data_IF_728581853854
#
_entry.id   IF_728581853854
#
_cell.length_a   1.000
_cell.length_b   1.000
_cell.length_c   1.000
_cell.angle_alpha   90.00
_cell.angle_beta   90.00
_cell.angle_gamma   90.00
#
_symmetry.space_group_name_H-M   'P 1'
#
loop_
_entity.id
_entity.type
_entity.pdbx_description
1 polymer ?
#
# COMPACT_ATOMS: atom_id res chain seq x y z
N UNK A 1 -23.73 0.36 -11.60
CA UNK A 1 -22.63 -0.20 -12.42
C UNK A 1 -22.12 -1.45 -11.64
N UNK A 2 -20.96 -1.33 -10.74
CA UNK A 2 -21.05 -2.67 -10.07
C UNK A 2 -21.94 -3.95 -10.09
N UNK A 3 -23.12 -3.54 -9.09
CA UNK A 3 -24.07 -4.21 -8.88
C UNK A 3 -24.48 -5.08 -10.21
N UNK A 4 -24.52 -4.30 -11.24
CA UNK A 4 -25.60 -4.76 -12.25
C UNK A 4 -23.78 -5.67 -13.19
N UNK A 5 -22.60 -4.97 -13.14
CA UNK A 5 -21.60 -6.28 -13.10
C UNK A 5 -21.29 -7.39 -12.58
N UNK A 6 -21.72 -7.67 -11.25
CA UNK A 6 -21.87 -9.16 -10.70
C UNK A 6 -22.76 -9.56 -10.95
N UNK A 7 -24.05 -9.35 -10.91
CA UNK A 7 -25.06 -10.26 -11.80
C UNK A 7 -25.03 -10.69 -12.76
N UNK A 8 -24.31 -9.55 -13.79
CA UNK A 8 -23.66 -10.38 -15.05
C UNK A 8 -22.87 -11.15 -15.02
N UNK A 9 -21.61 -11.07 -14.52
CA UNK A 9 -20.70 -11.97 -14.67
C UNK A 9 -21.38 -13.47 -14.03
N UNK A 10 -21.98 -13.41 -13.23
CA UNK A 10 -22.75 -14.32 -12.08
C UNK A 10 -23.45 -15.75 -12.98
N UNK A 11 -23.93 -14.70 -14.41
CA UNK A 11 -24.85 -15.84 -15.63
C UNK A 11 -24.15 -16.05 -16.56
N UNK A 12 -23.15 -15.50 -16.75
CA UNK A 12 -22.19 -15.75 -18.04
C UNK A 12 -21.16 -17.14 -18.10
N UNK A 13 -21.21 -17.55 -19.33
CA UNK A 13 -20.72 -18.71 -19.09
C UNK A 13 -18.98 -19.15 -19.28
N UNK A 14 -18.36 -17.37 -20.03
CA UNK A 14 -17.04 -17.49 -19.78
C UNK A 14 -16.93 -16.16 -19.11
N UNK A 15 -17.06 -15.79 -17.80
CA UNK A 15 -16.74 -14.97 -17.15
C UNK A 15 -15.33 -14.41 -17.03
N UNK A 16 -15.06 -12.85 -17.20
CA UNK A 16 -13.91 -12.45 -17.43
C UNK A 16 -13.03 -12.51 -16.00
N UNK A 17 -14.13 -11.87 -14.80
CA UNK A 17 -13.72 -12.28 -13.20
C UNK A 17 -14.60 -13.53 -12.82
N UNK A 18 -13.43 -14.68 -12.44
CA UNK A 18 -13.78 -15.52 -11.58
C UNK A 18 -14.12 -15.37 -10.04
N UNK A 19 -15.62 -15.11 -10.19
CA UNK A 19 -15.92 -14.47 -8.56
C UNK A 19 -16.07 -15.82 -7.66
N UNK A 20 -16.00 -17.02 -8.02
CA UNK A 20 -15.86 -18.63 -7.61
C UNK A 20 -14.60 -18.46 -6.50
N UNK A 21 -13.77 -17.48 -6.79
CA UNK A 21 -12.36 -17.40 -6.06
C UNK A 21 -12.56 -16.76 -4.83
N UNK A 22 -13.65 -15.79 -4.94
CA UNK A 22 -14.22 -15.58 -3.01
C UNK A 22 -14.77 -16.27 -2.63
N UNK A 23 -14.98 -17.59 -2.73
CA UNK A 23 -15.49 -18.83 -2.36
C UNK A 23 -14.48 -19.23 -1.09
N UNK A 24 -13.41 -19.17 -1.88
CA UNK A 24 -12.05 -19.81 -1.12
C UNK A 24 -11.51 -18.57 0.38
N UNK A 25 -11.06 -18.63 1.44
CA UNK A 25 -11.39 -17.85 2.53
C UNK A 25 -9.82 -17.43 2.56
N UNK A 26 -8.85 -17.64 2.06
CA UNK A 26 -7.20 -17.41 1.76
C UNK A 26 -7.92 -16.21 0.65
N UNK A 27 -8.02 -16.21 -0.38
CA UNK A 27 -8.33 -15.42 -1.26
C UNK A 27 -8.93 -14.27 -0.70
N UNK A 28 -10.06 -14.14 -0.11
CA UNK A 28 -11.09 -13.43 0.19
C UNK A 28 -9.69 -12.39 1.07
N UNK A 29 -9.93 -13.14 2.13
CA UNK A 29 -8.59 -12.43 3.17
C UNK A 29 -7.99 -11.86 2.60
N UNK A 30 -7.13 -12.18 1.53
CA UNK A 30 -6.13 -11.66 0.74
C UNK A 30 -6.65 -10.16 -0.03
N UNK A 31 -7.60 -10.56 -0.32
CA UNK A 31 -8.07 -8.80 -1.09
C UNK A 31 -8.38 -7.95 -0.30
N UNK A 32 -9.15 -8.28 0.83
CA UNK A 32 -9.77 -7.55 1.95
C UNK A 32 -8.41 -7.40 2.50
N UNK A 33 -7.50 -7.82 3.01
CA UNK A 33 -6.28 -6.94 3.42
C UNK A 33 -5.47 -6.40 2.77
N UNK A 34 -5.37 -6.71 1.48
CA UNK A 34 -4.66 -5.95 0.57
C UNK A 34 -5.46 -4.49 0.49
N UNK A 35 -7.18 -4.70 0.58
CA UNK A 35 -7.87 -3.43 0.29
C UNK A 35 -7.51 -2.10 1.37
N UNK A 36 -7.42 -3.22 2.30
CA UNK A 36 -7.20 -2.11 4.01
C UNK A 36 -5.96 -1.57 3.69
N UNK A 37 -4.86 -2.61 3.47
CA UNK A 37 -3.38 -1.60 3.18
C UNK A 37 -4.00 -0.36 2.27
N UNK A 38 -4.01 -0.36 0.68
CA UNK A 38 -4.12 0.36 0.16
C UNK A 38 -4.83 1.54 0.22
N UNK A 39 -6.14 0.84 1.07
CA UNK A 39 -7.06 2.47 1.46
C UNK A 39 -6.08 3.70 2.83
N UNK A 40 -5.22 2.70 3.71
CA UNK A 40 -4.06 3.24 4.49
C UNK A 40 -2.99 3.93 3.77
N UNK A 41 -2.73 3.41 3.09
CA UNK A 41 -1.37 3.95 2.20
C UNK A 41 -1.67 5.17 1.27
N UNK A 42 -3.10 4.64 1.17
CA UNK A 42 -3.32 6.34 -0.18
C UNK A 42 -3.93 7.32 0.95
N UNK A 43 -4.03 7.07 2.06
CA UNK A 43 -4.16 8.02 3.46
C UNK A 43 -2.77 8.59 4.20
N UNK A 44 -2.06 7.60 3.94
CA UNK A 44 -0.84 8.13 4.46
C UNK A 44 0.31 9.31 3.26
N UNK A 45 -0.24 8.83 1.93
CA UNK A 45 0.48 9.71 0.76
C UNK A 45 0.00 10.89 0.84
N UNK A 46 -0.70 11.46 1.05
CA UNK A 46 -2.06 12.85 1.21
C UNK A 46 -2.31 13.08 2.32
N UNK A 47 -2.15 12.53 3.80
CA UNK A 47 -2.31 12.92 4.70
C UNK A 47 -1.12 13.39 5.08
N UNK A 48 0.18 12.99 4.63
CA UNK A 48 1.58 13.21 5.17
C UNK A 48 1.81 14.77 4.69
N UNK A 49 1.85 15.01 3.30
CA UNK A 49 2.31 16.23 2.65
C UNK A 49 1.43 17.38 2.81
N UNK A 50 -0.21 16.95 3.68
CA UNK A 50 -0.67 17.73 3.67
C UNK A 50 -0.59 18.47 5.48
N UNK A 51 -0.20 17.75 6.51
CA UNK A 51 0.30 18.07 7.45
C UNK A 51 1.57 18.94 7.67
N UNK A 52 2.50 18.19 6.33
CA UNK A 52 4.04 19.53 6.26
C UNK A 52 3.64 20.64 5.45
N UNK A 53 2.47 20.92 4.79
CA UNK A 53 2.30 22.13 4.26
C UNK A 53 0.75 22.72 5.63
N UNK A 54 0.11 22.72 5.63
CA UNK A 54 -0.85 23.13 6.34
C UNK A 54 -0.09 23.15 7.82
N UNK A 55 0.48 22.72 8.93
CA UNK A 55 0.42 22.40 10.09
C UNK A 55 2.29 23.02 10.26
N UNK A 56 3.09 22.60 9.30
CA UNK A 56 4.46 22.49 9.45
C UNK A 56 5.05 24.16 8.42
N UNK A 57 4.03 24.77 7.91
CA UNK A 57 4.13 25.70 6.63
C UNK A 57 5.72 25.51 5.53
N UNK A 58 6.26 24.13 5.60
CA UNK A 58 6.56 24.12 4.41
C UNK A 58 6.22 23.80 3.12
N UNK A 59 7.00 24.44 2.29
CA UNK A 59 6.33 24.59 0.75
C UNK A 59 6.16 23.53 0.06
N UNK A 60 5.37 23.56 -1.24
CA UNK A 60 4.81 22.16 -1.90
C UNK A 60 5.79 21.31 -2.16
N UNK A 61 7.05 22.10 -2.69
CA UNK A 61 8.47 21.31 -3.00
C UNK A 61 8.66 20.28 -1.98
N UNK A 62 8.96 20.83 -0.77
CA UNK A 62 9.65 20.40 0.20
C UNK A 62 8.95 18.80 0.56
N UNK A 63 7.38 19.31 0.77
CA UNK A 63 6.55 18.45 1.02
C UNK A 63 5.86 17.13 0.10
N UNK A 64 6.25 17.48 -1.40
CA UNK A 64 6.52 16.25 -2.34
C UNK A 64 7.87 15.99 -2.13
N UNK A 65 8.83 16.38 -1.70
CA UNK A 65 10.69 15.72 -1.63
C UNK A 65 10.40 15.06 -0.64
N UNK A 66 9.65 14.83 0.33
CA UNK A 66 9.25 14.24 1.30
C UNK A 66 8.73 12.89 1.18
N UNK A 67 7.58 12.68 0.85
CA UNK A 67 6.45 11.87 0.21
C UNK A 67 7.37 10.80 -1.22
N UNK A 68 8.16 12.03 -2.02
CA UNK A 68 9.53 11.54 -3.31
C UNK A 68 9.96 9.61 -2.61
N UNK A 69 10.33 9.58 -1.69
CA UNK A 69 11.19 8.05 -0.99
C UNK A 69 10.32 6.96 -1.13
N UNK A 70 8.91 7.15 -1.06
CA UNK A 70 8.31 5.68 -0.85
C UNK A 70 8.37 5.43 -2.55
N UNK A 71 8.45 5.67 -3.86
CA UNK A 71 8.54 4.58 -5.01
C UNK A 71 9.98 4.47 -5.26
N UNK A 72 10.98 4.72 -4.42
CA UNK A 72 12.26 4.01 -4.66
C UNK A 72 12.17 2.53 -4.48
N UNK A 73 11.59 1.91 -3.08
CA UNK A 73 11.74 0.41 -3.45
C UNK A 73 11.11 -0.18 -4.20
N UNK A 74 9.32 0.41 -4.34
CA UNK A 74 9.28 -0.20 -5.37
C UNK A 74 9.61 -0.20 -6.66
N UNK A 75 10.16 0.50 -7.26
CA UNK A 75 10.71 0.49 -8.74
C UNK A 75 11.71 -0.67 -8.58
N UNK A 76 13.09 -0.98 -7.58
CA UNK A 76 13.54 -1.86 -7.87
C UNK A 76 13.32 -3.04 -7.20
N UNK A 77 12.56 -3.17 -6.48
CA UNK A 77 11.68 -4.78 -6.23
C UNK A 77 10.95 -5.12 -7.27
N UNK A 78 10.20 -4.28 -7.96
CA UNK A 78 9.32 -4.69 -9.02
C UNK A 78 9.94 -5.74 -9.77
N UNK A 79 10.98 -5.44 -10.36
CA UNK A 79 11.47 -6.30 -11.47
C UNK A 79 12.33 -7.73 -10.87
N UNK A 80 12.50 -7.63 -9.88
CA UNK A 80 12.97 -8.33 -8.62
C UNK A 80 12.07 -9.56 -8.42
N UNK A 81 10.61 -8.68 -7.84
CA UNK A 81 9.42 -9.92 -8.05
C UNK A 81 8.86 -10.53 -9.07
N UNK A 82 9.16 -9.35 -10.16
CA UNK A 82 8.21 -9.94 -11.33
C UNK A 82 9.38 -11.15 -11.94
N UNK A 83 10.35 -11.28 -11.83
CA UNK A 83 11.55 -12.39 -12.44
C UNK A 83 11.27 -13.49 -11.30
N UNK A 84 11.63 -13.44 -9.90
CA UNK A 84 11.94 -14.50 -8.98
C UNK A 84 10.56 -14.68 -8.05
N UNK A 85 9.37 -13.88 -8.70
CA UNK A 85 8.17 -14.05 -7.83
C UNK A 85 7.59 -15.81 -7.98
N UNK A 86 7.82 -16.13 -9.38
CA UNK A 86 7.10 -17.52 -9.64
C UNK A 86 7.75 -18.22 -8.81
N UNK A 87 8.96 -18.27 -8.04
CA UNK A 87 9.81 -19.35 -6.72
C UNK A 87 9.37 -18.71 -5.63
N UNK A 88 8.64 -17.88 -5.24
CA UNK A 88 8.73 -17.42 -3.90
C UNK A 88 6.96 -17.77 -3.49
N UNK A 89 6.95 -17.94 -2.32
CA UNK A 89 5.59 -18.74 -1.72
C UNK A 89 4.72 -17.54 -1.42
N UNK A 90 3.73 -17.02 -1.90
CA UNK A 90 2.63 -15.74 -2.26
C UNK A 90 2.49 -15.42 -0.87
N UNK A 91 2.60 -16.47 0.42
CA UNK A 91 2.11 -16.38 1.64
C UNK A 91 2.80 -15.71 2.14
N UNK A 92 4.26 -15.83 2.15
CA UNK A 92 5.40 -14.95 2.69
C UNK A 92 5.52 -13.79 2.51
N UNK A 93 5.39 -13.48 1.21
CA UNK A 93 5.46 -12.11 0.19
C UNK A 93 4.79 -11.34 0.81
N UNK A 94 3.18 -12.01 0.91
CA UNK A 94 1.88 -11.29 1.21
C UNK A 94 2.43 -11.47 3.36
N UNK A 95 2.65 -11.98 4.10
CA UNK A 95 3.25 -11.82 5.46
C UNK A 95 4.31 -11.43 5.40
N UNK A 96 5.06 -10.89 4.85
CA UNK A 96 6.17 -9.73 5.17
C UNK A 96 5.96 -8.59 4.36
N UNK A 97 5.02 -8.42 3.70
CA UNK A 97 4.11 -6.95 3.34
C UNK A 97 3.37 -5.98 4.66
N UNK A 98 2.25 -7.18 5.19
CA UNK A 98 2.05 -6.55 6.66
C UNK A 98 2.84 -6.37 7.40
N UNK A 99 4.02 -6.98 7.77
CA UNK A 99 4.97 -6.68 8.58
C UNK A 99 5.37 -5.81 8.47
N UNK A 100 5.86 -5.11 7.30
CA UNK A 100 6.29 -3.80 7.03
C UNK A 100 5.54 -3.11 6.86
N UNK A 101 4.45 -2.95 6.60
CA UNK A 101 3.20 -2.00 6.96
C UNK A 101 3.11 -1.50 8.60
N UNK A 102 2.70 -3.29 9.35
CA UNK A 102 2.97 -2.93 10.71
C UNK A 102 4.00 -2.02 11.44
N UNK A 103 5.14 -1.92 11.16
CA UNK A 103 6.48 -1.84 11.32
C UNK A 103 6.86 -0.30 11.42
N UNK A 104 6.23 0.51 10.12
CA UNK A 104 6.31 1.54 9.18
C UNK A 104 5.07 2.41 10.05
N UNK A 105 3.65 1.67 10.55
CA UNK A 105 2.65 2.26 11.44
C UNK A 105 3.05 2.86 13.06
N UNK A 106 3.88 1.67 13.36
CA UNK A 106 4.49 1.61 14.79
C UNK A 106 5.48 2.44 15.21
N UNK A 107 6.16 3.04 13.84
CA UNK A 107 7.53 4.16 13.43
C UNK A 107 6.73 5.51 13.53
N UNK A 108 5.49 5.28 13.27
CA UNK A 108 4.91 6.32 12.83
C UNK A 108 4.26 6.85 14.17
N UNK A 109 3.97 6.45 15.34
CA UNK A 109 3.49 6.59 16.77
C UNK A 109 4.06 7.67 17.32
N UNK A 110 5.39 7.75 17.07
CA UNK A 110 6.71 8.63 17.96
C UNK A 110 6.14 9.93 17.20
N UNK A 111 5.61 10.42 16.33
CA UNK A 111 5.38 11.83 15.63
C UNK A 111 4.83 12.60 16.31
N UNK A 112 5.67 14.07 17.56
CA UNK A 112 5.35 14.43 18.03
C UNK A 112 6.26 15.69 18.14
N UNK A 113 5.90 17.07 17.89
CA UNK A 113 6.22 18.30 17.66
C UNK A 113 7.34 18.69 17.12
N UNK A 114 8.37 17.99 17.15
CA UNK A 114 9.90 18.21 16.89
C UNK A 114 10.43 17.35 15.52
N UNK A 115 9.46 17.23 14.50
CA UNK A 115 9.62 16.34 13.57
C UNK A 115 10.72 17.03 12.53
N UNK A 116 12.08 16.72 12.35
CA UNK A 116 13.00 16.92 11.23
C UNK A 116 12.71 15.49 9.99
N UNK A 117 13.03 16.21 8.92
CA UNK A 117 12.18 16.00 7.65
C UNK A 117 12.83 14.78 8.02
N UNK A 118 14.19 13.79 7.68
CA UNK A 118 14.73 12.56 8.16
C UNK A 118 13.71 11.96 8.72
N UNK A 119 12.94 12.18 10.06
CA UNK A 119 12.20 11.26 10.28
C UNK A 119 10.81 10.84 9.77
N UNK A 120 10.80 11.76 8.51
CA UNK A 120 9.40 11.38 7.57
C UNK A 120 9.90 10.73 6.49
N UNK A 121 11.37 10.76 6.48
CA UNK A 121 11.69 10.04 4.61
C UNK A 121 11.88 8.71 5.19
N UNK A 122 12.63 8.41 6.27
CA UNK A 122 12.52 6.83 6.55
C UNK A 122 11.37 5.93 6.42
N UNK A 123 10.72 6.63 6.73
CA UNK A 123 9.62 5.66 7.75
C UNK A 123 8.69 5.52 6.35
N UNK A 124 8.77 6.58 5.27
CA UNK A 124 8.44 6.71 3.94
C UNK A 124 9.10 5.81 2.96
N UNK A 125 10.08 6.00 2.98
CA UNK A 125 11.14 4.91 2.37
C UNK A 125 11.25 3.30 2.04
N UNK A 126 10.71 3.26 3.67
CA UNK A 126 10.58 1.60 3.82
C UNK A 126 9.01 1.44 4.01
N UNK A 127 7.79 1.76 3.62
CA UNK A 127 6.30 1.57 3.25
C UNK A 127 6.34 1.59 1.82
N UNK A 128 7.33 1.88 0.72
CA UNK A 128 7.55 1.59 -0.19
C UNK A 128 7.84 -0.34 -0.93
#
# INVERSE_FOLDING_TARGET
>A
MLVVFIVWELGEKYPIVDLSLFKDRNFTVGVIAASLGFMVYMGTLTLLPLVLQTNLGYTSAWAGLAAAPVGILPVFLSPLIGRFGNKIDMRLLVTASFLTFAFTFYWRTDFYADMDIGNVIWPQFWQG
#
